data_IF_495818954369
#
_entry.id   IF_495818954369
#
_cell.length_a   1.000
_cell.length_b   1.000
_cell.length_c   1.000
_cell.angle_alpha   90.00
_cell.angle_beta   90.00
_cell.angle_gamma   90.00
#
_symmetry.space_group_name_H-M   'P 1'
#
loop_
_entity.id
_entity.type
_entity.pdbx_description
1 polymer ?
#
# COMPACT_ATOMS: atom_id res chain seq x y z
N UNK A 1 4.27 1.99 23.14
CA UNK A 1 5.67 1.40 22.69
C UNK A 1 6.16 2.86 21.29
N UNK A 2 5.60 3.45 20.53
CA UNK A 2 5.96 4.76 20.09
C UNK A 2 6.29 5.65 21.12
N UNK A 3 5.96 6.46 21.63
CA UNK A 3 6.46 7.22 23.07
C UNK A 3 7.82 7.03 23.45
N UNK A 4 7.97 5.83 23.59
CA UNK A 4 9.41 5.19 24.08
C UNK A 4 10.84 5.44 23.26
N UNK A 5 10.62 5.29 21.92
CA UNK A 5 11.89 4.88 20.89
C UNK A 5 12.11 7.02 19.75
N UNK A 6 12.70 7.20 19.77
CA UNK A 6 13.33 8.01 19.51
C UNK A 6 12.91 7.88 17.88
N UNK A 7 12.42 6.24 16.75
CA UNK A 7 12.31 6.57 15.86
C UNK A 7 11.03 6.21 15.38
N UNK A 8 9.85 6.74 14.23
CA UNK A 8 9.04 6.44 14.16
C UNK A 8 8.36 5.17 13.89
N UNK A 9 7.50 4.55 15.12
CA UNK A 9 7.24 3.43 14.83
C UNK A 9 5.91 3.49 13.80
N UNK A 10 6.32 2.61 12.58
CA UNK A 10 5.41 2.20 11.55
C UNK A 10 3.91 0.71 11.83
N UNK A 11 2.49 0.62 11.97
CA UNK A 11 1.78 -0.76 12.12
C UNK A 11 1.05 -0.33 11.33
N UNK A 12 -0.13 -1.20 10.94
CA UNK A 12 -1.15 -1.43 10.04
C UNK A 12 -1.92 -2.30 9.38
N UNK A 13 -0.52 -3.03 8.67
CA UNK A 13 -0.86 -4.02 7.67
C UNK A 13 -1.60 -5.16 7.60
N UNK A 14 -2.34 -5.57 9.02
CA UNK A 14 -2.86 -6.84 9.41
C UNK A 14 -4.29 -6.11 9.83
N UNK A 15 -4.22 -4.87 10.05
CA UNK A 15 -5.59 -4.33 10.44
C UNK A 15 -7.18 -4.32 9.74
N UNK A 16 -7.84 -5.04 9.59
CA UNK A 16 -9.05 -4.65 8.89
C UNK A 16 -9.95 -4.17 9.35
N UNK A 17 -10.01 -3.14 9.74
CA UNK A 17 -11.21 -2.12 10.00
C UNK A 17 -10.52 -0.65 10.47
N UNK A 18 -11.44 0.50 9.75
CA UNK A 18 -10.86 1.55 10.13
C UNK A 18 -11.21 2.00 11.68
N UNK A 19 -11.44 0.57 12.60
CA UNK A 19 -11.95 0.95 13.68
C UNK A 19 -10.52 0.76 14.46
N UNK A 20 -10.01 -0.21 13.86
CA UNK A 20 -8.54 -0.43 14.41
C UNK A 20 -7.60 0.88 14.31
N UNK A 21 -7.87 1.54 12.92
CA UNK A 21 -6.89 2.49 12.79
C UNK A 21 -7.13 3.80 13.75
N UNK A 22 -8.34 4.08 13.94
CA UNK A 22 -9.16 4.99 14.76
C UNK A 22 -8.51 4.54 16.35
N UNK A 23 -8.35 3.13 16.88
CA UNK A 23 -7.78 3.09 18.12
C UNK A 23 -6.37 3.46 18.43
N UNK A 24 -5.38 2.95 17.32
CA UNK A 24 -4.40 3.52 16.65
C UNK A 24 -3.54 4.69 16.52
N UNK A 25 -4.60 5.55 16.28
CA UNK A 25 -4.46 6.87 16.18
C UNK A 25 -4.66 7.70 17.53
N UNK A 26 -5.78 7.22 18.03
CA UNK A 26 -6.26 8.00 19.47
C UNK A 26 -5.60 7.41 20.19
N UNK A 27 -4.36 6.27 20.65
CA UNK A 27 -3.56 6.05 21.15
C UNK A 27 -2.62 6.81 21.47
N UNK A 28 -2.33 7.38 20.17
CA UNK A 28 -0.62 7.70 19.47
C UNK A 28 0.01 6.45 19.08
N UNK A 29 0.27 5.06 18.75
CA UNK A 29 0.21 3.82 19.22
C UNK A 29 1.67 3.70 18.18
N UNK A 30 1.51 4.84 16.93
CA UNK A 30 2.28 4.42 15.99
C UNK A 30 2.32 5.88 15.43
N UNK A 31 3.61 6.50 14.77
CA UNK A 31 3.55 7.33 13.97
C UNK A 31 3.50 7.53 12.42
N UNK A 32 3.89 6.57 12.17
CA UNK A 32 3.37 6.07 10.43
C UNK A 32 2.65 5.10 10.17
N UNK A 33 1.49 5.13 9.65
CA UNK A 33 -0.02 4.08 9.36
C UNK A 33 0.45 2.96 8.42
N UNK A 34 0.41 1.79 7.99
CA UNK A 34 0.67 0.96 7.09
C UNK A 34 -0.72 0.21 6.39
N UNK A 35 -1.81 1.06 6.14
CA UNK A 35 -3.26 0.74 5.60
C UNK A 35 -3.04 -0.50 4.21
N UNK A 36 -3.20 -1.40 4.26
CA UNK A 36 -3.64 -2.69 2.96
C UNK A 36 -4.95 -2.57 2.74
N UNK A 37 -5.33 -1.97 1.26
CA UNK A 37 -6.57 -1.97 0.72
C UNK A 37 -7.20 -3.31 0.36
N UNK A 38 -6.10 -4.41 0.46
CA UNK A 38 -6.36 -5.83 0.44
C UNK A 38 -6.90 -6.28 1.74
N UNK A 39 -6.30 -6.00 2.79
CA UNK A 39 -6.63 -6.07 4.52
C UNK A 39 -8.08 -5.27 4.72
N UNK A 40 -8.27 -4.64 4.41
CA UNK A 40 -8.86 -3.04 5.38
C UNK A 40 -10.08 -2.97 4.39
N UNK A 41 -10.35 -4.00 3.48
CA UNK A 41 -11.75 -3.80 2.86
C UNK A 41 -12.21 -2.96 1.74
N UNK A 42 -11.16 -2.83 0.69
CA UNK A 42 -11.03 -1.91 -0.83
C UNK A 42 -10.55 -0.72 -0.24
N UNK A 43 -10.34 -0.08 -1.52
CA UNK A 43 -10.10 1.30 -1.38
C UNK A 43 -10.59 2.81 -0.65
N UNK A 44 -11.78 2.52 -0.68
CA UNK A 44 -13.19 3.42 0.07
C UNK A 44 -12.43 3.41 1.27
N UNK A 45 -12.25 2.10 2.20
CA UNK A 45 -12.00 1.97 3.43
C UNK A 45 -10.46 2.73 3.69
N UNK A 46 -9.41 2.53 2.62
CA UNK A 46 -8.43 2.64 3.20
C UNK A 46 -8.28 4.65 2.87
N UNK A 47 -9.20 5.05 2.12
CA UNK A 47 -9.35 6.09 2.05
C UNK A 47 -9.65 7.12 3.22
N UNK A 48 -10.58 6.46 3.80
CA UNK A 48 -11.11 6.98 5.02
C UNK A 48 -10.00 7.17 6.24
N UNK A 49 -9.14 5.93 6.15
CA UNK A 49 -8.23 5.54 6.84
C UNK A 49 -6.99 6.86 6.99
N UNK A 50 -6.66 7.19 5.68
CA UNK A 50 -6.08 8.03 5.23
C UNK A 50 -6.19 9.43 5.55
N UNK A 51 -7.33 9.82 5.13
CA UNK A 51 -8.34 11.14 5.40
C UNK A 51 -8.45 11.32 6.99
N UNK A 52 -8.57 9.70 7.86
CA UNK A 52 -8.63 10.41 9.08
C UNK A 52 -7.29 10.69 10.15
N UNK A 53 -6.41 9.54 9.15
CA UNK A 53 -4.96 10.08 9.96
C UNK A 53 -4.38 11.27 9.66
N UNK A 54 -4.50 12.23 8.41
CA UNK A 54 -4.42 13.21 7.75
C UNK A 54 -4.81 13.95 9.06
N UNK A 55 -6.16 14.16 9.32
CA UNK A 55 -6.71 14.95 10.90
C UNK A 55 -5.83 15.09 11.82
N UNK A 56 -4.45 14.16 11.70
CA UNK A 56 -3.67 13.76 13.04
C UNK A 56 -2.51 14.33 12.48
N UNK A 57 -2.04 14.60 11.68
CA UNK A 57 -1.00 15.18 10.65
C UNK A 57 -0.03 13.37 10.23
N UNK A 58 -0.67 12.23 10.84
CA UNK A 58 0.24 10.97 10.63
C UNK A 58 0.62 10.59 9.17
N UNK A 59 1.28 10.40 8.43
CA UNK A 59 1.27 10.20 7.16
C UNK A 59 0.92 8.22 7.05
N UNK A 60 0.93 8.39 5.55
CA UNK A 60 0.99 6.73 5.54
C UNK A 60 1.40 6.11 4.52
N UNK A 61 2.07 5.06 4.70
CA UNK A 61 3.41 4.35 3.57
C UNK A 61 2.23 2.61 3.69
N UNK A 62 1.29 3.01 2.69
CA UNK A 62 0.70 1.68 2.34
C UNK A 62 1.63 0.23 2.32
N UNK A 63 1.18 -0.43 2.90
CA UNK A 63 1.44 -2.26 2.68
C UNK A 63 1.40 -2.87 1.76
N UNK A 64 2.68 -3.96 1.24
CA UNK A 64 2.23 -4.40 0.18
C UNK A 64 1.56 -3.65 -1.44
N UNK A 65 1.57 -4.42 -2.33
CA UNK A 65 0.56 -4.15 -3.29
C UNK A 65 0.93 -2.60 -4.16
N UNK A 66 2.41 -2.40 -4.51
CA UNK A 66 2.36 -1.23 -5.03
C UNK A 66 1.57 -0.98 -6.24
N UNK A 67 1.68 -1.87 -6.79
CA UNK A 67 1.07 -1.85 -8.12
C UNK A 67 -0.67 -0.79 -7.74
N UNK A 68 -1.25 -1.31 -7.13
CA UNK A 68 -2.29 -0.74 -6.21
C UNK A 68 -2.25 0.54 -5.75
N UNK A 69 -1.88 0.52 -4.71
CA UNK A 69 -1.10 1.57 -3.86
C UNK A 69 -1.06 3.02 -4.20
N UNK A 70 0.04 2.80 -5.23
CA UNK A 70 0.12 4.13 -5.66
C UNK A 70 -0.19 4.89 -6.48
N UNK A 71 -1.47 4.55 -6.66
CA UNK A 71 -2.77 5.44 -7.60
C UNK A 71 -3.22 6.17 -6.02
N UNK A 72 -3.54 5.32 -4.57
CA UNK A 72 -3.82 6.00 -3.27
C UNK A 72 -2.93 6.55 -2.71
N UNK A 73 -1.80 6.58 -2.79
CA UNK A 73 -0.25 7.57 -2.07
C UNK A 73 -0.45 8.53 -3.50
N UNK A 74 -0.82 8.61 -4.44
CA UNK A 74 -1.11 9.91 -5.54
C UNK A 74 -1.85 10.08 -5.04
N UNK A 75 -3.16 9.96 -4.77
CA UNK A 75 -4.51 10.59 -4.48
C UNK A 75 -4.62 11.30 -2.88
N UNK A 76 -3.21 11.16 -2.19
CA UNK A 76 -3.47 11.72 -0.90
C UNK A 76 -2.45 12.66 -0.26
N UNK A 77 -2.49 13.78 0.79
CA UNK A 77 -1.24 14.78 0.63
C UNK A 77 -0.39 14.00 1.70
N UNK A 78 -0.66 13.02 2.21
CA UNK A 78 -0.29 12.43 3.54
C UNK A 78 0.33 11.30 3.18
N UNK A 79 0.14 10.98 2.48
CA UNK A 79 1.22 9.71 2.21
C UNK A 79 3.06 10.31 2.06
N UNK A 80 3.40 9.32 1.93
CA UNK A 80 4.97 8.84 2.79
C UNK A 80 5.96 8.29 1.68
N UNK A 81 5.35 7.28 1.15
CA UNK A 81 5.88 5.98 0.26
C UNK A 81 4.65 4.99 -0.31
N UNK A 82 5.17 4.43 -1.43
CA UNK A 82 4.71 2.87 -1.42
C UNK A 82 6.05 2.22 -1.27
N UNK A 83 5.08 0.72 -0.40
CA UNK A 83 6.33 -0.96 -0.45
C UNK A 83 6.52 -1.42 -1.75
N UNK A 84 7.40 -1.41 -1.86
CA UNK A 84 8.32 -2.38 -3.50
C UNK A 84 8.79 -3.23 -3.17
N UNK A 85 8.56 -4.28 -3.58
CA UNK A 85 9.84 -6.03 -3.33
C UNK A 85 10.46 -5.92 -5.03
N UNK A 86 11.45 -5.78 -5.21
CA UNK A 86 11.72 -6.68 -6.57
C UNK A 86 11.60 -7.92 -7.30
N UNK A 87 11.11 -7.84 -8.00
CA UNK A 87 10.76 -9.45 -8.74
C UNK A 87 12.28 -10.58 -8.07
N UNK A 88 13.27 -10.19 -8.39
CA UNK A 88 14.46 -10.70 -7.88
C UNK A 88 14.41 -11.61 -6.70
N UNK A 89 13.64 -11.01 -5.59
CA UNK A 89 13.50 -11.28 -4.47
C UNK A 89 12.81 -12.59 -4.10
N UNK A 90 11.90 -12.76 -5.01
CA UNK A 90 11.03 -13.66 -5.23
C UNK A 90 9.90 -13.75 -3.65
N UNK A 91 9.49 -12.51 -3.33
CA UNK A 91 8.36 -12.12 -2.31
C UNK A 91 7.10 -11.83 -2.96
N UNK A 92 7.07 -11.16 -3.95
CA UNK A 92 5.96 -10.43 -4.02
C UNK A 92 5.57 -11.18 -5.59
N UNK A 93 4.75 -12.17 -5.70
CA UNK A 93 4.72 -12.73 -7.40
C UNK A 93 3.69 -12.27 -8.33
N UNK A 94 2.63 -11.34 -7.86
CA UNK A 94 1.79 -10.73 -8.33
C UNK A 94 2.72 -9.92 -9.83
N UNK A 95 3.30 -9.23 -10.02
CA UNK A 95 4.05 -9.15 -10.95
C UNK A 95 4.38 -10.24 -12.22
N UNK A 96 4.74 -11.38 -11.90
CA UNK A 96 5.22 -12.10 -13.17
C UNK A 96 3.80 -12.47 -13.82
N UNK A 97 2.11 -12.11 -13.19
CA UNK A 97 1.37 -12.28 -14.30
C UNK A 97 0.89 -10.83 -15.29
N UNK A 98 1.99 -10.15 -14.72
CA UNK A 98 2.09 -8.47 -15.66
C UNK A 98 2.70 -8.76 -17.01
N UNK A 99 2.15 -8.06 -17.92
CA UNK A 99 2.48 -7.80 -19.48
C UNK A 99 3.52 -6.55 -19.33
N UNK A 100 3.61 -5.31 -18.49
CA UNK A 100 4.52 -4.46 -17.90
C UNK A 100 4.23 -4.25 -16.36
N UNK A 101 5.32 -4.35 -15.79
CA UNK A 101 5.39 -4.24 -14.18
C UNK A 101 5.91 -2.56 -14.38
N UNK A 102 5.18 -2.02 -13.25
CA UNK A 102 5.87 -0.89 -12.52
C UNK A 102 7.31 -1.51 -11.63
N UNK A 103 8.51 -0.01 -12.46
CA UNK A 103 9.57 -0.48 -12.14
C UNK A 103 9.95 1.01 -11.55
N UNK A 104 10.72 1.07 -10.31
CA UNK A 104 11.13 2.51 -9.88
C UNK A 104 12.60 2.37 -10.55
N UNK A 105 12.91 4.11 -10.46
CA UNK A 105 13.88 4.56 -11.12
C UNK A 105 14.09 5.45 -10.63
N UNK A 106 15.44 5.58 -10.08
CA UNK A 106 15.84 6.59 -9.01
C UNK A 106 15.12 7.02 -7.33
N UNK A 107 14.30 6.14 -7.46
CA UNK A 107 13.75 5.99 -5.65
C UNK A 107 12.29 6.38 -6.05
N UNK A 108 12.36 6.63 -7.29
CA UNK A 108 10.47 7.30 -7.59
C UNK A 108 9.92 5.91 -8.75
N UNK A 109 8.54 5.63 -8.53
CA UNK A 109 7.46 5.06 -9.61
C UNK A 109 7.10 5.70 -9.79
N UNK A 110 6.57 5.57 -11.64
CA UNK A 110 6.05 6.56 -12.17
C UNK A 110 4.04 5.68 -11.70
N UNK A 111 2.95 6.68 -11.72
CA UNK A 111 1.63 6.27 -11.49
C UNK A 111 1.48 6.05 -13.46
N UNK A 112 0.70 4.91 -13.39
CA UNK A 112 0.34 4.46 -14.94
C UNK A 112 -0.49 5.48 -15.34
N UNK A 113 -0.84 5.80 -16.01
CA UNK A 113 -1.87 7.05 -16.71
C UNK A 113 -2.47 6.09 -18.20
N UNK A 114 -3.22 5.12 -17.60
CA UNK A 114 -4.23 4.39 -18.29
C UNK A 114 -5.76 4.14 -17.45
N UNK A 115 -6.54 3.56 -18.29
CA UNK A 115 -7.43 3.44 -17.54
C UNK A 115 -7.85 2.44 -16.28
N UNK A 116 -8.36 2.83 -15.07
CA UNK A 116 -8.56 1.15 -13.91
C UNK A 116 -7.21 1.80 -13.65
N UNK A 117 -6.16 0.60 -12.65
CA UNK A 117 -5.16 0.41 -12.67
C UNK A 117 -4.05 1.14 -13.42
N UNK A 118 -4.33 1.16 -14.74
CA UNK A 118 -3.19 0.58 -15.60
C UNK A 118 -2.58 -0.65 -15.74
N UNK A 119 -3.05 -1.39 -15.36
CA UNK A 119 -2.75 -2.97 -14.99
C UNK A 119 -2.71 -3.72 -16.71
N UNK A 120 -2.18 -4.68 -17.12
CA UNK A 120 -2.36 -5.20 -18.11
C UNK A 120 -1.91 -6.92 -17.83
N UNK A 121 -2.98 -7.89 -17.62
CA UNK A 121 -2.65 -8.78 -17.26
C UNK A 121 -1.69 -10.09 -18.55
N UNK A 122 -1.14 -10.50 -18.27
CA UNK A 122 -1.05 -11.51 -19.54
C UNK A 122 -1.54 -13.17 -19.15
N UNK A 123 -2.28 -13.22 -19.79
CA UNK A 123 -3.06 -14.33 -20.01
C UNK A 123 -2.26 -16.04 -20.16
N UNK A 124 -1.13 -15.67 -20.87
CA UNK A 124 -0.08 -16.98 -21.09
C UNK A 124 0.70 -17.41 -19.73
N UNK A 125 0.66 -16.27 -18.78
CA UNK A 125 1.34 -16.70 -17.89
C UNK A 125 0.66 -16.73 -16.28
N UNK A 126 -0.96 -16.24 -16.91
CA UNK A 126 -1.82 -16.94 -15.86
C UNK A 126 -1.86 -18.41 -16.42
N UNK A 127 -2.27 -18.39 -16.99
CA UNK A 127 -2.27 -20.36 -17.73
C UNK A 127 -1.49 -20.96 -17.19
N UNK A 128 -0.02 -20.97 -16.91
CA UNK A 128 1.38 -21.12 -17.04
C UNK A 128 1.17 -21.32 -15.09
N UNK A 129 0.63 -20.57 -14.55
CA UNK A 129 1.09 -20.30 -13.49
C UNK A 129 -0.87 -20.84 -12.35
N UNK A 130 -1.54 -21.44 -13.01
CA UNK A 130 -2.64 -21.89 -13.07
C UNK A 130 -2.40 -23.13 -11.70
N UNK A 131 -2.85 -22.94 -10.77
CA UNK A 131 -3.11 -24.53 -9.83
C UNK A 131 -4.57 -24.98 -10.31
N UNK A 132 -4.16 -26.37 -10.77
CA UNK A 132 -5.45 -26.76 -11.23
C UNK A 132 -6.06 -28.37 -9.69
#
# INVERSE_FOLDING_TARGET
>A
MAAAVGIPVATGEIHSSRGDFRDIIATMAARILQPDAGVLGGISEWMKVAHTAASFDLPVAPHWHADLHIHLVGAVSNALTVEYFFLEEDIYNFERILRERLVPSHGQIRIPDRPGLGLVLDEAAIERFAVR
#
